data_IF_571450120428
#
_entry.id   IF_571450120428
#
_cell.length_a   1.000
_cell.length_b   1.000
_cell.length_c   1.000
_cell.angle_alpha   90.00
_cell.angle_beta   90.00
_cell.angle_gamma   90.00
#
_symmetry.space_group_name_H-M   'P 1'
#
loop_
_entity.id
_entity.type
_entity.pdbx_description
1 polymer ?
#
# COMPACT_ATOMS: atom_id res chain seq x y z
N UNK A 1 -2.14 -13.82 5.34
CA UNK A 1 -3.26 -13.21 5.78
C UNK A 1 -3.90 -11.80 5.13
N UNK A 2 -5.15 -11.53 5.13
CA UNK A 2 -5.98 -10.26 4.76
C UNK A 2 -6.47 -9.61 5.86
N UNK A 3 -5.74 -8.40 6.12
CA UNK A 3 -6.12 -7.72 6.88
C UNK A 3 -7.64 -7.06 6.51
N UNK A 4 -8.90 -7.31 7.29
CA UNK A 4 -9.65 -6.40 7.37
C UNK A 4 -9.85 -5.12 6.84
N UNK A 5 -10.58 -4.01 6.06
CA UNK A 5 -10.97 -2.98 5.67
C UNK A 5 -11.62 -2.42 6.80
N UNK A 6 -12.53 -3.28 7.20
CA UNK A 6 -14.03 -2.35 8.12
C UNK A 6 -13.46 -2.58 9.45
N UNK A 7 -12.80 -3.77 9.82
CA UNK A 7 -12.42 -4.09 10.99
C UNK A 7 -10.83 -3.71 11.05
N UNK A 8 -10.32 -2.59 12.18
CA UNK A 8 -8.73 -2.65 12.37
C UNK A 8 -8.25 -3.56 13.16
N UNK A 9 -7.30 -4.29 12.71
CA UNK A 9 -6.12 -5.27 13.36
C UNK A 9 -6.57 -6.55 13.24
N UNK A 10 -8.30 -7.09 12.59
CA UNK A 10 -8.58 -8.34 12.27
C UNK A 10 -7.90 -9.10 11.33
N UNK A 11 -7.16 -10.60 10.89
CA UNK A 11 -6.60 -11.05 10.19
C UNK A 11 -7.56 -12.01 9.72
N UNK A 12 -7.67 -12.03 8.49
CA UNK A 12 -8.28 -13.21 7.70
C UNK A 12 -7.83 -14.23 6.84
N UNK A 13 -8.15 -15.63 6.95
CA UNK A 13 -7.29 -16.64 6.18
C UNK A 13 -9.35 -16.78 5.13
N UNK A 14 -8.71 -16.95 3.72
CA UNK A 14 -9.50 -18.02 2.85
C UNK A 14 -8.72 -18.84 2.33
N UNK A 15 -9.82 -19.83 2.19
CA UNK A 15 -8.99 -20.74 1.77
C UNK A 15 -10.49 -21.46 0.32
N UNK A 16 -9.55 -21.44 -1.15
CA UNK A 16 -10.58 -21.63 -2.31
C UNK A 16 -9.70 -22.62 -3.01
N UNK A 17 -10.13 -23.72 -3.26
CA UNK A 17 -9.99 -25.18 -3.96
C UNK A 17 -9.96 -24.61 -5.58
N UNK A 18 -8.87 -24.82 -6.76
CA UNK A 18 -9.20 -24.98 -7.59
C UNK A 18 -8.88 -26.09 -8.57
N UNK A 19 -10.08 -26.35 -9.46
CA UNK A 19 -9.69 -27.79 -9.92
C UNK A 19 -10.52 -27.72 -11.46
N UNK A 20 -10.12 -28.90 -12.04
CA UNK A 20 -10.93 -29.12 -13.70
C UNK A 20 -11.82 -30.07 -13.37
N UNK A 21 -12.80 -30.08 -13.50
CA UNK A 21 -13.51 -31.31 -13.94
C UNK A 21 -13.19 -31.91 -14.88
N UNK A 22 -14.78 -33.16 -15.00
CA UNK A 22 -14.63 -33.91 -16.26
C UNK A 22 -14.98 -33.70 -17.61
N UNK A 23 -15.70 -32.26 -17.42
CA UNK A 23 -15.57 -31.35 -18.89
C UNK A 23 -14.91 -30.09 -19.25
N UNK A 24 -13.52 -30.73 -18.75
CA UNK A 24 -12.47 -29.72 -18.93
C UNK A 24 -12.79 -28.48 -18.75
N UNK A 25 -13.84 -28.10 -17.36
CA UNK A 25 -13.31 -26.50 -16.92
C UNK A 25 -13.27 -26.04 -15.88
N UNK A 26 -12.21 -24.90 -15.55
CA UNK A 26 -11.92 -25.01 -14.57
C UNK A 26 -12.75 -24.22 -13.33
N UNK A 27 -13.26 -25.20 -12.31
CA UNK A 27 -14.03 -25.00 -11.30
C UNK A 27 -13.51 -24.13 -10.44
N UNK A 28 -14.40 -23.22 -8.79
CA UNK A 28 -13.25 -23.05 -7.93
C UNK A 28 -14.60 -23.30 -6.89
N UNK A 29 -14.22 -24.04 -5.57
CA UNK A 29 -14.88 -23.87 -4.42
C UNK A 29 -14.63 -22.97 -3.29
N UNK A 30 -15.31 -22.15 -2.63
CA UNK A 30 -14.80 -21.79 -1.37
C UNK A 30 -14.68 -22.35 -0.53
N UNK A 31 -14.21 -22.86 0.23
CA UNK A 31 -13.99 -23.71 1.32
C UNK A 31 -14.14 -23.03 2.74
N UNK A 32 -13.86 -22.02 2.65
CA UNK A 32 -14.46 -20.85 4.01
C UNK A 32 -13.56 -19.95 3.88
N UNK A 33 -13.88 -18.54 4.51
CA UNK A 33 -13.29 -17.83 5.14
C UNK A 33 -13.22 -17.44 6.30
N UNK A 34 -12.65 -17.51 7.31
CA UNK A 34 -12.59 -17.31 8.98
C UNK A 34 -11.61 -16.51 9.47
N UNK A 35 -11.99 -15.66 10.51
CA UNK A 35 -11.07 -14.68 11.18
C UNK A 35 -10.21 -15.35 11.90
N UNK A 36 -8.55 -14.96 11.43
CA UNK A 36 -7.77 -15.74 12.50
C UNK A 36 -7.36 -15.07 13.42
N UNK A 37 -7.40 -16.09 14.75
CA UNK A 37 -7.53 -15.62 15.86
C UNK A 37 -7.05 -16.55 16.58
N UNK A 38 -5.59 -16.79 16.75
CA UNK A 38 -5.40 -17.62 17.81
C UNK A 38 -4.96 -17.64 18.85
N UNK A 39 -5.57 -18.67 19.44
CA UNK A 39 -5.79 -18.84 21.00
C UNK A 39 -4.75 -18.11 22.03
N UNK A 40 -5.10 -17.91 23.34
CA UNK A 40 -4.03 -17.14 23.84
C UNK A 40 -2.60 -17.75 23.73
N UNK A 41 -2.74 -19.24 24.07
CA UNK A 41 -1.81 -20.70 24.68
C UNK A 41 -0.88 -20.55 23.02
N UNK A 42 -1.44 -20.56 22.18
CA UNK A 42 -1.08 -20.80 20.62
C UNK A 42 -0.17 -19.98 20.33
N UNK A 43 0.17 -18.79 20.67
CA UNK A 43 0.29 -17.60 20.31
C UNK A 43 1.76 -17.62 20.62
N UNK A 44 2.20 -18.21 21.57
CA UNK A 44 3.51 -18.23 22.29
C UNK A 44 4.85 -19.11 21.50
N UNK A 45 3.87 -20.11 20.77
CA UNK A 45 4.53 -21.12 20.09
C UNK A 45 4.87 -20.37 17.96
N UNK A 46 4.43 -19.13 18.01
CA UNK A 46 4.39 -18.26 16.59
C UNK A 46 3.04 -18.93 15.67
N UNK A 47 3.30 -18.17 14.53
CA UNK A 47 1.83 -18.54 13.69
C UNK A 47 1.97 -19.80 13.53
N UNK A 48 2.85 -20.66 13.25
CA UNK A 48 2.41 -21.70 12.47
C UNK A 48 1.74 -23.21 12.59
N UNK A 49 1.36 -22.99 13.61
CA UNK A 49 0.61 -24.20 14.20
C UNK A 49 -0.82 -23.82 13.93
N UNK A 50 -1.44 -22.65 14.37
CA UNK A 50 -2.23 -22.54 14.03
C UNK A 50 -2.92 -22.64 12.44
N UNK A 51 -2.12 -21.62 11.98
CA UNK A 51 -1.77 -21.23 10.35
C UNK A 51 -2.32 -22.96 9.89
N UNK A 52 -1.31 -24.08 10.27
CA UNK A 52 -1.53 -25.25 10.10
C UNK A 52 -2.75 -26.06 10.10
N UNK A 53 -3.41 -25.81 11.22
CA UNK A 53 -4.95 -26.10 11.64
C UNK A 53 -5.99 -25.68 11.05
N UNK A 54 -6.03 -24.32 10.75
CA UNK A 54 -7.05 -23.34 9.91
C UNK A 54 -6.74 -23.95 8.81
N UNK A 55 -6.02 -24.51 8.04
CA UNK A 55 -5.82 -25.20 6.68
C UNK A 55 -6.62 -26.44 6.37
N UNK A 56 -6.26 -27.33 7.15
CA UNK A 56 -6.05 -28.73 7.14
C UNK A 56 -7.89 -29.12 8.06
N UNK A 57 -8.48 -27.96 8.90
CA UNK A 57 -9.85 -27.89 9.19
C UNK A 57 -10.84 -28.05 8.25
N UNK A 58 -11.12 -27.05 7.38
CA UNK A 58 -11.63 -26.42 6.16
C UNK A 58 -11.44 -28.20 5.16
N UNK A 59 -10.29 -28.38 4.57
CA UNK A 59 -10.15 -29.55 3.85
C UNK A 59 -10.70 -31.01 4.57
N UNK A 60 -10.33 -31.29 5.51
CA UNK A 60 -11.32 -32.71 6.03
C UNK A 60 -12.52 -32.15 6.35
N UNK A 61 -13.47 -30.93 7.02
CA UNK A 61 -14.84 -31.19 6.98
C UNK A 61 -15.21 -31.59 5.37
N UNK A 62 -14.73 -30.80 3.88
CA UNK A 62 -15.19 -31.07 3.11
C UNK A 62 -14.60 -32.34 2.24
N UNK A 63 -13.85 -33.56 3.50
CA UNK A 63 -13.63 -34.64 3.24
C UNK A 63 -12.40 -34.59 2.00
N UNK A 64 -11.54 -33.54 2.29
CA UNK A 64 -10.37 -33.12 1.44
C UNK A 64 -9.13 -33.99 2.30
N UNK A 65 -8.31 -34.41 1.66
CA UNK A 65 -6.82 -34.28 2.22
C UNK A 65 -5.75 -33.85 1.39
N UNK A 66 -4.46 -33.55 2.39
CA UNK A 66 -3.58 -33.13 1.54
C UNK A 66 -3.47 -34.03 0.08
N UNK A 67 -3.74 -35.39 0.31
CA UNK A 67 -2.88 -35.99 -1.36
C UNK A 67 -3.81 -35.76 -2.21
N UNK A 68 -5.27 -35.12 -2.32
CA UNK A 68 -6.05 -33.98 -3.21
C UNK A 68 -5.61 -33.39 -3.53
N UNK A 69 -4.56 -32.85 -2.72
CA UNK A 69 -3.99 -31.08 -3.02
C UNK A 69 -2.62 -31.40 -3.88
N UNK A 70 -2.57 -30.53 -4.98
CA UNK A 70 -1.33 -30.85 -5.74
C UNK A 70 -0.30 -29.67 -5.50
N UNK A 71 -1.11 -28.56 -5.65
CA UNK A 71 -0.26 -27.06 -5.05
C UNK A 71 -0.68 -26.28 -4.50
N UNK A 72 -0.11 -24.99 -4.12
CA UNK A 72 -0.90 -23.99 -3.86
C UNK A 72 -0.51 -22.90 -4.26
N UNK A 73 -1.51 -21.57 -3.97
CA UNK A 73 -1.09 -20.40 -4.86
C UNK A 73 -1.30 -19.38 -3.74
N UNK A 74 -0.57 -18.62 -2.82
CA UNK A 74 -0.54 -17.81 -2.26
C UNK A 74 0.12 -16.26 -2.28
N UNK A 75 0.21 -15.20 -1.31
CA UNK A 75 1.51 -14.28 -0.94
C UNK A 75 2.39 -15.01 -0.41
N UNK A 76 3.51 -14.33 -0.72
CA UNK A 76 5.04 -14.51 -0.32
C UNK A 76 5.43 -14.16 0.74
N UNK A 77 4.50 -14.08 1.34
CA UNK A 77 4.35 -14.32 3.56
C UNK A 77 5.87 -14.95 4.24
N UNK A 78 6.32 -14.63 5.03
CA UNK A 78 7.61 -16.10 5.45
C UNK A 78 6.73 -17.36 5.61
N UNK A 79 5.73 -17.14 6.86
CA UNK A 79 5.35 -18.03 7.42
C UNK A 79 4.16 -19.29 6.74
N UNK A 80 3.58 -18.39 5.88
CA UNK A 80 2.70 -18.79 4.29
C UNK A 80 3.17 -19.73 3.56
N UNK A 81 4.17 -19.31 2.99
CA UNK A 81 5.64 -19.49 1.88
C UNK A 81 6.14 -21.18 2.79
N UNK A 82 6.65 -20.92 3.58
CA UNK A 82 7.39 -21.77 4.51
C UNK A 82 6.08 -22.97 5.05
N UNK A 83 4.44 -22.69 5.34
CA UNK A 83 3.89 -23.52 5.69
C UNK A 83 3.47 -24.07 4.48
N UNK A 84 3.17 -24.20 3.28
CA UNK A 84 2.83 -24.37 2.00
C UNK A 84 3.91 -25.65 1.34
N UNK A 85 5.22 -24.96 1.73
CA UNK A 85 6.50 -25.92 1.13
C UNK A 85 7.02 -26.93 1.79
N UNK A 86 7.24 -26.72 3.24
CA UNK A 86 7.68 -27.39 4.50
C UNK A 86 6.85 -27.71 5.02
N UNK A 87 5.63 -26.97 5.41
CA UNK A 87 4.73 -27.32 6.30
C UNK A 87 3.78 -28.57 6.54
N UNK A 88 3.31 -28.52 4.60
CA UNK A 88 2.63 -28.99 3.82
C UNK A 88 2.87 -29.82 2.60
N UNK A 89 3.86 -29.55 2.26
CA UNK A 89 4.52 -30.51 1.26
C UNK A 89 4.51 -30.25 -0.02
N UNK A 90 3.52 -28.88 0.02
CA UNK A 90 2.75 -28.73 -1.57
C UNK A 90 4.09 -28.02 -2.37
N UNK A 91 3.45 -28.40 -3.91
CA UNK A 91 3.91 -27.32 -4.89
C UNK A 91 3.47 -25.69 -4.29
N UNK A 92 4.22 -24.57 -4.28
CA UNK A 92 4.09 -23.76 -3.84
C UNK A 92 4.25 -22.59 -4.93
N UNK A 93 3.44 -21.75 -5.83
CA UNK A 93 2.79 -20.67 -5.95
C UNK A 93 3.17 -19.18 -6.10
N UNK A 94 3.27 -17.94 -6.53
CA UNK A 94 2.72 -17.16 -6.52
C UNK A 94 1.64 -16.60 -6.76
N UNK A 95 1.00 -16.01 -5.79
CA UNK A 95 -0.07 -15.35 -5.82
C UNK A 95 -0.16 -14.21 -7.67
N UNK A 96 -0.66 -14.16 -8.44
CA UNK A 96 -0.71 -13.40 -9.59
C UNK A 96 -1.22 -12.00 -9.09
N UNK A 97 -1.85 -11.12 -8.84
CA UNK A 97 -1.93 -10.31 -7.89
C UNK A 97 -0.58 -9.71 -6.94
N UNK A 98 -0.34 -10.63 -6.20
CA UNK A 98 0.60 -10.48 -5.15
C UNK A 98 2.36 -10.37 -5.79
N UNK A 99 2.33 -11.04 -6.84
CA UNK A 99 3.45 -10.68 -7.46
C UNK A 99 3.80 -9.55 -8.60
N UNK A 100 2.83 -9.40 -9.13
CA UNK A 100 2.73 -8.04 -9.75
C UNK A 100 2.94 -6.99 -9.28
N UNK A 101 1.92 -7.27 -8.21
CA UNK A 101 2.03 -5.05 -7.54
C UNK A 101 3.41 -5.53 -6.13
N UNK A 102 4.10 -6.40 -6.57
CA UNK A 102 5.82 -6.62 -5.86
C UNK A 102 6.68 -6.46 -7.16
N UNK A 103 6.62 -6.95 -8.45
CA UNK A 103 7.19 -6.46 -9.34
C UNK A 103 6.90 -5.22 -9.62
N UNK A 104 5.52 -4.45 -9.81
CA UNK A 104 5.71 -3.02 -10.19
C UNK A 104 6.02 -2.14 -8.82
N UNK A 105 5.84 -2.36 -7.88
CA UNK A 105 7.18 -2.21 -6.62
C UNK A 105 8.41 -1.77 -6.74
N UNK A 106 9.08 -2.87 -7.49
CA UNK A 106 10.59 -2.81 -7.47
C UNK A 106 10.82 -2.10 -8.99
N UNK A 107 10.02 -2.01 -9.07
CA UNK A 107 10.28 -1.14 -10.92
C UNK A 107 9.98 -0.35 -10.88
N UNK A 108 8.96 0.91 -10.07
CA UNK A 108 9.27 1.95 -9.51
C UNK A 108 9.76 2.28 -8.70
N UNK A 109 10.64 1.86 -7.92
CA UNK A 109 11.37 2.11 -6.89
C UNK A 109 10.95 2.34 -5.63
N UNK A 110 9.45 1.99 -5.42
CA UNK A 110 8.95 1.71 -4.37
C UNK A 110 9.30 0.45 -2.90
N UNK A 111 10.29 1.63 -2.41
CA UNK A 111 11.55 0.58 -2.04
C UNK A 111 11.36 1.13 -0.59
N UNK A 112 11.60 0.95 0.70
CA UNK A 112 11.79 1.73 2.14
C UNK A 112 12.74 2.63 2.27
N UNK A 113 14.13 1.88 1.42
CA UNK A 113 15.56 2.61 1.26
C UNK A 113 15.69 2.32 0.26
N UNK A 114 16.20 3.83 -0.45
CA UNK A 114 16.82 4.38 -1.44
C UNK A 114 17.96 3.49 -1.88
N UNK A 115 18.80 2.31 -1.24
CA UNK A 115 20.09 1.86 -1.25
C UNK A 115 19.52 0.29 -2.36
N UNK A 116 18.34 0.43 -1.84
CA UNK A 116 17.51 -1.17 -2.28
C UNK A 116 16.61 -0.53 -3.96
N UNK A 117 16.80 0.62 -4.55
CA UNK A 117 16.05 0.72 -5.54
C UNK A 117 16.91 0.76 -6.37
N UNK A 118 15.93 0.05 -7.21
CA UNK A 118 16.45 -0.10 -9.10
C UNK A 118 16.18 1.42 -9.67
N UNK A 119 15.18 2.14 -9.12
CA UNK A 119 14.75 3.39 -9.90
C UNK A 119 14.86 4.50 -8.25
N UNK A 120 15.81 5.34 -8.26
CA UNK A 120 16.45 6.04 -7.28
C UNK A 120 15.90 7.11 -7.98
N UNK A 121 15.57 7.76 -8.87
CA UNK A 121 14.75 9.33 -9.02
C UNK A 121 13.43 9.31 -8.58
N UNK A 122 12.08 7.61 -8.51
CA UNK A 122 11.46 7.84 -8.75
C UNK A 122 10.80 7.53 -6.97
N UNK A 123 12.21 6.89 -6.40
CA UNK A 123 12.22 7.01 -4.87
C UNK A 123 12.54 8.28 -4.14
N UNK A 124 13.15 8.96 -4.81
CA UNK A 124 13.10 10.52 -4.11
C UNK A 124 12.11 11.31 -4.65
N UNK A 125 11.44 10.97 -5.36
CA UNK A 125 10.21 11.79 -6.01
C UNK A 125 8.81 11.33 -4.72
N UNK A 126 8.96 10.23 -4.75
CA UNK A 126 8.03 9.41 -3.51
C UNK A 126 8.73 9.97 -2.13
N UNK A 127 9.77 10.11 -1.90
CA UNK A 127 10.19 10.37 -0.75
C UNK A 127 9.79 11.85 -0.02
N UNK A 128 10.03 12.69 -1.52
CA UNK A 128 9.05 14.16 -1.61
C UNK A 128 7.43 13.97 -1.06
N UNK A 129 7.15 13.44 -2.03
CA UNK A 129 5.79 13.32 -1.95
C UNK A 129 5.19 13.13 -0.27
N UNK A 130 5.47 12.26 0.03
CA UNK A 130 5.55 11.86 1.60
C UNK A 130 5.74 12.58 2.47
N UNK A 131 6.79 13.16 2.54
CA UNK A 131 7.10 14.64 3.54
C UNK A 131 6.52 15.60 3.28
N UNK A 132 5.69 15.93 2.09
CA UNK A 132 5.13 17.15 1.43
C UNK A 132 3.75 16.87 2.46
N UNK A 133 3.56 15.50 2.45
CA UNK A 133 2.09 14.93 2.56
C UNK A 133 2.00 15.26 4.52
N UNK A 134 3.14 14.59 4.99
CA UNK A 134 3.18 14.41 6.31
C UNK A 134 3.07 16.08 6.73
N UNK A 135 4.28 16.84 6.42
CA UNK A 135 4.46 18.22 6.66
C UNK A 135 3.03 19.18 6.58
N UNK A 136 1.79 18.95 5.48
CA UNK A 136 0.57 19.56 5.90
C UNK A 136 0.08 19.48 6.24
N UNK A 137 -0.42 17.81 6.80
CA UNK A 137 -1.07 16.97 7.58
C UNK A 137 -0.65 17.57 9.12
N UNK A 138 0.81 17.28 9.32
CA UNK A 138 1.28 17.29 10.92
C UNK A 138 1.50 18.93 11.11
N UNK A 139 1.07 19.84 10.23
CA UNK A 139 1.52 21.45 10.75
C UNK A 139 0.86 22.18 11.90
N UNK A 140 0.43 22.30 12.70
CA UNK A 140 0.41 22.59 14.02
C UNK A 140 -0.38 24.05 13.24
N UNK A 141 0.98 24.50 12.78
CA UNK A 141 1.15 26.58 12.83
C UNK A 141 0.50 26.98 11.93
N UNK A 142 0.54 26.31 10.42
CA UNK A 142 -0.67 26.52 9.54
C UNK A 142 -2.22 26.55 10.07
N UNK A 143 -2.23 25.68 10.90
CA UNK A 143 -3.59 25.10 10.76
C UNK A 143 -4.78 24.17 10.19
N UNK A 144 -5.54 25.18 9.92
CA UNK A 144 -6.74 24.50 8.63
C UNK A 144 -6.57 25.25 7.00
N UNK A 145 -5.48 25.99 7.06
CA UNK A 145 -5.42 27.08 5.91
C UNK A 145 -4.86 26.44 4.51
N UNK A 146 -4.26 24.92 4.69
CA UNK A 146 -4.46 24.08 3.13
C UNK A 146 -6.04 23.46 2.88
N UNK A 147 -6.57 23.68 3.88
CA UNK A 147 -8.17 22.68 3.98
C UNK A 147 -9.00 24.12 3.34
N UNK A 148 -8.51 25.30 4.09
CA UNK A 148 -9.48 26.07 3.46
C UNK A 148 -9.34 27.10 2.46
N UNK A 149 -7.73 26.71 1.91
CA UNK A 149 -7.27 27.46 0.41
C UNK A 149 -7.97 26.53 -0.53
N UNK A 150 -8.03 24.93 -0.69
CA UNK A 150 -8.73 23.72 -1.33
C UNK A 150 -10.45 23.97 -1.11
N UNK A 151 -10.89 25.07 -0.02
CA UNK A 151 -12.41 25.10 -0.42
C UNK A 151 -12.91 26.73 -1.08
N UNK A 152 -11.85 27.73 -0.61
CA UNK A 152 -11.62 28.82 -1.71
C UNK A 152 -11.72 28.68 -3.21
N UNK A 153 -10.83 27.90 -3.56
CA UNK A 153 -10.58 27.46 -4.89
C UNK A 153 -11.72 26.42 -5.71
N UNK A 154 -12.04 25.82 -5.06
CA UNK A 154 -13.48 24.87 -5.13
C UNK A 154 -14.36 24.38 -4.60
N UNK A 155 -15.71 25.34 -4.04
CA UNK A 155 -16.68 24.73 -2.77
C UNK A 155 -16.86 23.39 -3.09
N UNK A 156 -17.01 22.65 -1.95
CA UNK A 156 -16.98 21.30 -1.78
C UNK A 156 -15.68 20.37 -2.50
N UNK A 157 -14.71 21.14 -2.55
CA UNK A 157 -13.80 19.90 -2.70
C UNK A 157 -12.63 19.57 -1.89
N UNK A 158 -12.01 18.48 -2.30
CA UNK A 158 -11.52 17.63 -0.96
C UNK A 158 -10.31 18.28 -0.88
N UNK A 159 -10.44 18.48 0.88
CA UNK A 159 -9.56 19.35 1.46
C UNK A 159 -8.40 18.76 2.03
N UNK A 160 -7.89 17.31 1.68
CA UNK A 160 -7.22 16.60 1.93
C UNK A 160 -6.22 16.14 1.02
N UNK A 161 -4.33 15.93 1.75
CA UNK A 161 -3.97 15.16 0.41
C UNK A 161 -3.86 13.65 0.85
N UNK A 162 -4.01 12.68 -0.19
CA UNK A 162 -3.90 11.19 0.14
C UNK A 162 -2.68 11.02 1.18
N UNK A 163 -2.53 10.40 1.86
CA UNK A 163 -1.21 9.23 2.23
C UNK A 163 -0.83 7.92 1.65
N UNK A 164 -0.03 8.16 0.75
CA UNK A 164 0.51 6.85 -0.02
C UNK A 164 1.37 6.03 1.30
N UNK A 165 0.88 4.57 0.79
CA UNK A 165 1.94 3.82 1.43
C UNK A 165 2.56 2.62 0.94
N UNK A 166 3.43 2.43 1.14
CA UNK A 166 4.49 1.53 -0.21
C UNK A 166 3.60 0.30 -0.21
N UNK A 167 3.26 -0.18 0.47
CA UNK A 167 2.57 -1.48 0.18
C UNK A 167 1.47 -1.38 -0.74
N UNK A 168 1.28 -0.64 -1.12
CA UNK A 168 -0.21 -0.55 -2.09
C UNK A 168 -0.38 0.13 -3.56
N UNK A 169 0.81 -0.48 -4.64
CA UNK A 169 0.87 0.39 -5.58
C UNK A 169 -0.14 0.63 -6.53
N UNK A 170 -1.41 0.61 -6.22
CA UNK A 170 -2.42 0.71 -6.57
C UNK A 170 -3.07 2.17 -5.69
N UNK A 171 -2.20 2.29 -4.83
CA UNK A 171 -2.74 3.52 -4.07
C UNK A 171 -1.68 4.96 -4.39
N UNK A 172 -0.92 4.14 -5.22
CA UNK A 172 0.49 5.44 -5.32
C UNK A 172 -0.15 6.49 -6.78
N UNK A 173 -1.04 6.30 -7.85
CA UNK A 173 -1.80 6.59 -8.32
C UNK A 173 -2.55 7.62 -7.93
N UNK A 174 -3.54 7.36 -7.24
CA UNK A 174 -4.44 7.95 -6.51
C UNK A 174 -3.84 9.46 -6.07
N UNK A 175 -2.92 9.23 -5.26
CA UNK A 175 -2.01 9.90 -4.40
C UNK A 175 -1.03 10.86 -4.99
N UNK A 176 -0.36 10.75 -6.00
CA UNK A 176 -0.28 11.45 -7.22
C UNK A 176 -1.23 12.41 -8.04
N UNK A 177 -2.27 11.92 -8.71
CA UNK A 177 -3.65 13.06 -9.22
C UNK A 177 -4.19 13.82 -8.14
N UNK A 178 -4.36 13.12 -6.96
CA UNK A 178 -4.97 14.31 -6.25
C UNK A 178 -3.69 15.53 -5.52
N UNK A 179 -1.93 14.65 -5.67
CA UNK A 179 -1.14 16.28 -5.36
C UNK A 179 -1.32 16.99 -6.52
N UNK A 180 -1.35 16.64 -7.50
CA UNK A 180 -1.45 17.52 -9.00
C UNK A 180 -2.53 18.30 -9.37
N UNK A 181 -3.48 17.34 -8.97
CA UNK A 181 -5.11 18.11 -8.87
C UNK A 181 -5.22 19.09 -7.87
N UNK A 182 -4.29 19.24 -6.28
CA UNK A 182 -3.88 20.20 -5.85
C UNK A 182 -2.41 21.12 -5.75
N UNK A 183 -2.02 21.38 -7.10
CA UNK A 183 -0.88 21.99 -7.12
C UNK A 183 -0.59 23.17 -6.62
N UNK A 184 -1.85 24.51 -7.04
CA UNK A 184 -1.88 25.59 -7.05
C UNK A 184 -1.83 25.90 -5.67
N UNK A 185 -2.90 25.40 -4.46
CA UNK A 185 -3.07 25.20 -3.46
C UNK A 185 -2.16 24.70 -2.23
N UNK A 186 -0.90 23.96 -3.29
CA UNK A 186 0.26 23.37 -2.28
C UNK A 186 1.19 24.76 -2.55
N UNK A 187 1.29 25.18 -4.00
CA UNK A 187 2.40 26.14 -3.84
C UNK A 187 1.62 27.38 -3.16
N UNK A 188 0.42 28.11 -3.08
CA UNK A 188 0.04 28.80 -2.13
C UNK A 188 0.58 28.79 -0.41
N UNK A 189 0.13 27.30 0.16
CA UNK A 189 0.56 26.69 1.71
C UNK A 189 2.16 27.34 1.53
N UNK A 190 3.02 26.86 0.70
CA UNK A 190 4.07 26.72 0.92
C UNK A 190 4.85 28.20 1.27
N UNK A 191 4.35 29.27 0.34
CA UNK A 191 4.76 30.53 0.31
C UNK A 191 3.97 30.89 1.62
N UNK A 192 2.82 30.56 1.53
CA UNK A 192 2.44 31.42 3.51
C UNK A 192 3.48 30.52 4.38
N UNK A 193 3.63 29.36 4.49
CA UNK A 193 4.53 28.93 5.41
C UNK A 193 6.08 29.24 5.64
N UNK A 194 6.69 29.79 4.70
CA UNK A 194 7.87 30.37 4.42
C UNK A 194 7.61 31.95 5.00
N UNK A 195 6.61 32.51 4.39
CA UNK A 195 6.64 34.09 5.14
C UNK A 195 6.74 34.17 6.44
N UNK A 196 5.75 32.78 7.19
CA UNK A 196 5.13 33.13 8.27
C UNK A 196 6.57 32.75 9.25
N UNK A 197 7.97 31.65 8.86
CA UNK A 197 8.99 31.30 9.26
C UNK A 197 10.04 32.32 9.13
N UNK A 198 9.91 33.24 7.93
CA UNK A 198 10.42 34.64 7.80
C UNK A 198 10.18 35.35 8.84
N UNK A 199 8.76 35.70 9.11
CA UNK A 199 8.34 36.53 10.07
C UNK A 199 8.60 36.21 12.01
N UNK A 200 8.90 34.94 12.21
CA UNK A 200 9.64 34.39 13.50
C UNK A 200 10.86 34.52 13.70
N UNK A 201 11.90 34.54 12.43
CA UNK A 201 13.60 35.06 12.52
C UNK A 201 14.03 36.85 12.61
N UNK A 202 12.96 37.40 12.20
CA UNK A 202 13.16 38.96 12.37
C UNK A 202 14.17 39.41 11.03
N UNK A 203 14.66 39.00 10.47
CA UNK A 203 15.50 39.64 9.20
C UNK A 203 14.74 39.02 8.10
N UNK A 204 14.24 40.03 7.00
CA UNK A 204 13.48 39.98 5.33
C UNK A 204 14.91 40.05 4.84
N UNK A 205 15.41 38.51 4.45
CA UNK A 205 16.79 38.58 3.49
C UNK A 205 15.47 37.99 2.05
N UNK A 206 15.41 39.01 1.52
CA UNK A 206 14.97 38.79 -0.21
C UNK A 206 16.21 38.27 -0.54
N UNK A 207 16.48 36.84 -0.85
CA UNK A 207 17.52 36.72 -1.54
C UNK A 207 16.72 35.13 -2.67
N UNK A 208 16.27 35.00 -3.92
CA UNK A 208 16.83 33.84 -4.94
C UNK A 208 16.32 32.32 -4.42
N UNK A 209 14.69 31.89 -4.77
CA UNK A 209 14.87 30.99 -4.73
C UNK A 209 13.30 30.44 -5.35
N UNK A 210 13.48 31.24 -6.47
CA UNK A 210 12.50 31.15 -7.85
C UNK A 210 13.13 30.25 -9.04
N UNK A 211 14.31 30.18 -8.92
CA UNK A 211 14.88 29.18 -9.71
C UNK A 211 14.25 28.14 -9.98
N UNK A 212 13.90 27.01 -8.83
CA UNK A 212 14.05 25.44 -8.59
C UNK A 212 12.37 25.73 -9.03
N UNK A 213 11.54 25.83 -9.39
CA UNK A 213 10.54 25.79 -9.23
C UNK A 213 9.56 26.28 -10.69
N UNK A 214 10.36 26.73 -11.34
CA UNK A 214 9.80 27.29 -12.53
C UNK A 214 9.57 26.45 -14.00
N UNK A 215 10.16 24.78 -13.69
CA UNK A 215 9.89 23.86 -14.99
C UNK A 215 8.72 23.92 -14.66
N UNK A 216 7.70 23.99 -15.52
CA UNK A 216 6.09 23.78 -15.73
C UNK A 216 6.00 22.92 -17.02
N UNK A 217 7.38 22.81 -17.77
CA UNK A 217 7.53 21.78 -18.74
C UNK A 217 8.29 20.46 -18.73
N UNK A 218 7.47 19.50 -18.54
CA UNK A 218 7.93 17.84 -18.58
C UNK A 218 6.62 16.79 -18.50
N UNK A 219 5.88 17.17 -18.31
CA UNK A 219 4.63 16.44 -18.23
C UNK A 219 3.65 16.47 -18.89
N UNK A 220 3.67 17.27 -19.97
CA UNK A 220 2.32 17.34 -21.06
C UNK A 220 2.80 16.59 -22.42
N UNK A 221 3.43 14.99 -21.63
CA UNK A 221 3.74 14.14 -23.68
C UNK A 221 3.15 12.76 -22.44
N UNK A 222 1.96 12.25 -22.12
CA UNK A 222 1.40 10.98 -22.20
C UNK A 222 -0.26 10.94 -22.12
N UNK A 223 -0.36 12.12 -23.15
CA UNK A 223 -1.85 11.12 -24.15
C UNK A 223 -1.75 10.86 -25.40
N UNK A 224 -1.45 9.71 -25.46
CA UNK A 224 -1.20 8.74 -26.35
C UNK A 224 -1.89 7.35 -26.23
#
# INVERSE_FOLDING_TARGET
MLTSKTQKSTKYLGLRLYFTDCEWKLQSILLGTRHYEPMYGERSGGSRGPLKRWILEPLKNFGVTLKDVYASATHAGPDIKWMMMTGLHLKWEWCMPHLTNAATKMAFGIVPQRCNSKNPEVTDLLSRITRTTYAIRSNAITGSLFADLCEMANTGASKQLLEHKDHRFMGLEKAIKRLLSKWDQLEDWFQEKLKTKQFVNGKLHQRAYLSQMTRKRFFNCMDC
#
